data_IF_807541936025
#
_entry.id   IF_807541936025
#
_cell.length_a   1.000
_cell.length_b   1.000
_cell.length_c   1.000
_cell.angle_alpha   90.00
_cell.angle_beta   90.00
_cell.angle_gamma   90.00
#
_symmetry.space_group_name_H-M   'P 1'
#
loop_
_entity.id
_entity.type
_entity.pdbx_description
1 polymer ?
#
# COMPACT_ATOMS: atom_id res chain seq x y z
N UNK A 1 22.54 -2.22 3.69
CA UNK A 1 23.22 -2.14 2.63
C UNK A 1 22.34 -3.38 1.81
N UNK A 2 21.63 -4.04 2.15
CA UNK A 2 20.77 -5.11 1.48
C UNK A 2 19.44 -4.65 1.37
N UNK A 3 18.97 -3.07 1.36
CA UNK A 3 17.65 -2.61 1.76
C UNK A 3 17.12 -2.92 0.51
N UNK A 4 17.67 -2.49 -0.79
CA UNK A 4 17.58 -2.99 -2.20
C UNK A 4 17.71 -4.07 -2.35
N UNK A 5 16.75 -5.06 -3.09
CA UNK A 5 16.84 -6.25 -3.46
C UNK A 5 17.87 -6.29 -4.83
N UNK A 6 18.04 -5.35 -5.59
CA UNK A 6 19.12 -5.59 -6.33
C UNK A 6 20.83 -5.87 -5.46
N UNK A 7 20.61 -4.99 -4.10
CA UNK A 7 22.26 -5.22 -3.59
C UNK A 7 21.98 -7.18 -3.13
N UNK A 8 23.77 -7.26 -2.64
CA UNK A 8 24.16 -8.62 -2.45
C UNK A 8 25.16 -8.07 -1.66
N UNK A 9 25.15 -7.30 -0.12
CA UNK A 9 26.45 -6.51 0.44
C UNK A 9 26.95 -7.81 1.52
N UNK A 10 28.12 -8.48 1.42
CA UNK A 10 28.73 -9.39 2.75
C UNK A 10 29.94 -8.17 3.26
N UNK A 11 30.12 -7.87 4.57
CA UNK A 11 30.87 -7.64 5.43
C UNK A 11 31.78 -8.72 6.10
N UNK A 12 32.94 -8.42 5.69
CA UNK A 12 34.06 -8.98 6.59
C UNK A 12 35.12 -8.46 7.02
N UNK A 13 35.39 -9.26 8.45
CA UNK A 13 35.94 -8.26 9.26
C UNK A 13 37.53 -8.67 9.22
N UNK A 14 38.63 -8.07 8.99
CA UNK A 14 40.19 -8.76 8.74
C UNK A 14 40.71 -7.95 10.00
N UNK A 15 42.78 -8.45 9.81
CA UNK A 15 43.12 -7.60 10.92
C UNK A 15 43.66 -6.58 10.09
N UNK A 16 43.42 -5.73 10.57
CA UNK A 16 44.33 -3.70 10.31
C UNK A 16 45.78 -4.05 10.05
N UNK A 17 46.26 -3.14 9.34
CA UNK A 17 47.69 -3.22 8.83
C UNK A 17 48.77 -2.58 10.41
N UNK A 18 47.91 -2.29 11.38
CA UNK A 18 48.35 -1.32 12.73
C UNK A 18 48.17 -2.61 13.78
N UNK A 19 48.82 -2.94 14.79
CA UNK A 19 48.46 -3.88 15.75
C UNK A 19 47.54 -3.35 16.84
N UNK A 20 46.25 -4.58 16.24
CA UNK A 20 44.86 -3.49 17.17
C UNK A 20 43.89 -2.90 16.23
N UNK A 21 44.46 -2.97 15.12
CA UNK A 21 43.29 -2.28 14.10
C UNK A 21 42.65 -3.35 13.45
N UNK A 22 41.21 -2.74 12.88
CA UNK A 22 40.32 -3.93 12.30
C UNK A 22 40.01 -3.01 10.71
N UNK A 23 40.26 -3.88 9.83
CA UNK A 23 39.64 -3.46 8.15
C UNK A 23 38.20 -3.53 7.92
N UNK A 24 37.83 -3.24 7.88
CA UNK A 24 36.18 -3.99 7.55
C UNK A 24 35.92 -3.42 5.90
N UNK A 25 36.23 -5.32 5.08
CA UNK A 25 35.60 -5.08 3.75
C UNK A 25 34.60 -5.38 3.97
N UNK A 26 33.69 -4.22 2.66
CA UNK A 26 32.42 -4.53 2.04
C UNK A 26 32.33 -5.50 0.50
N UNK A 27 31.98 -6.17 0.27
CA UNK A 27 31.83 -6.70 -1.24
C UNK A 27 30.48 -6.58 -1.09
N UNK A 28 30.20 -5.84 -2.57
CA UNK A 28 28.35 -5.60 -2.95
C UNK A 28 28.08 -6.24 -4.20
N UNK A 29 27.45 -7.12 -4.59
CA UNK A 29 27.40 -7.59 -5.75
C UNK A 29 25.79 -7.30 -6.15
N UNK A 30 25.61 -6.04 -7.25
CA UNK A 30 24.69 -5.89 -8.22
C UNK A 30 23.87 -6.56 -9.18
N UNK A 31 22.60 -6.98 -8.82
CA UNK A 31 21.91 -8.00 -9.73
C UNK A 31 21.07 -6.38 -10.53
N UNK A 32 19.96 -7.36 -11.18
CA UNK A 32 19.05 -6.51 -11.80
C UNK A 32 18.57 -5.81 -11.19
N UNK A 33 18.34 -4.22 -11.61
CA UNK A 33 17.66 -3.52 -10.70
C UNK A 33 16.20 -3.25 -11.01
N UNK A 34 15.67 -4.39 -11.43
CA UNK A 34 14.42 -4.47 -11.94
C UNK A 34 13.71 -5.94 -12.04
N UNK A 35 12.44 -6.19 -11.41
CA UNK A 35 12.35 -7.68 -11.17
C UNK A 35 10.54 -7.63 -11.86
N UNK A 36 10.39 -8.38 -12.40
CA UNK A 36 8.70 -8.62 -12.85
C UNK A 36 8.37 -9.71 -13.29
N UNK A 37 6.47 -9.69 -12.84
CA UNK A 37 5.63 -11.21 -13.06
C UNK A 37 4.57 -11.10 -14.04
N UNK A 38 4.53 -12.08 -14.73
CA UNK A 38 3.21 -11.61 -15.42
C UNK A 38 2.32 -13.03 -14.70
N UNK A 39 0.96 -13.17 -14.70
CA UNK A 39 0.54 -14.38 -13.85
C UNK A 39 -1.12 -14.38 -14.40
N UNK A 40 -1.48 -15.63 -14.52
CA UNK A 40 -3.53 -15.58 -15.22
C UNK A 40 -4.30 -16.74 -14.15
N UNK A 41 -4.84 -16.21 -13.04
CA UNK A 41 -5.24 -16.91 -12.06
C UNK A 41 -6.97 -16.48 -12.53
N UNK A 42 -7.80 -17.54 -11.63
CA UNK A 42 -9.43 -17.60 -11.56
C UNK A 42 -9.77 -17.11 -10.28
N UNK A 43 -9.18 -16.12 -10.00
CA UNK A 43 -9.33 -15.73 -8.53
C UNK A 43 -9.98 -15.28 -8.51
N UNK A 44 -11.00 -14.44 -9.53
CA UNK A 44 -12.30 -13.26 -9.79
C UNK A 44 -13.48 -13.88 -9.40
N UNK A 45 -14.38 -13.04 -9.31
CA UNK A 45 -15.53 -13.38 -9.07
C UNK A 45 -16.37 -13.62 -10.19
N UNK A 46 -17.61 -13.88 -10.36
CA UNK A 46 -18.32 -14.32 -11.87
C UNK A 46 -18.87 -12.89 -12.48
N UNK A 47 -19.50 -11.95 -11.31
CA UNK A 47 -19.99 -10.98 -11.89
C UNK A 47 -18.85 -9.88 -12.70
N UNK A 48 -17.96 -10.32 -11.93
CA UNK A 48 -16.87 -8.75 -12.72
C UNK A 48 -15.81 -9.52 -13.30
N UNK A 49 -15.99 -11.09 -13.80
CA UNK A 49 -14.95 -11.74 -14.31
C UNK A 49 -14.16 -12.44 -13.59
N UNK A 50 -14.30 -13.89 -13.89
CA UNK A 50 -13.29 -15.31 -13.01
C UNK A 50 -11.80 -15.05 -13.20
N UNK A 51 -11.43 -15.04 -14.12
CA UNK A 51 -10.02 -15.17 -15.05
C UNK A 51 -9.62 -13.83 -14.83
N UNK A 52 -8.40 -13.46 -14.12
CA UNK A 52 -7.35 -12.35 -14.25
C UNK A 52 -6.62 -12.56 -13.97
N UNK A 53 -5.43 -11.55 -15.65
CA UNK A 53 -4.56 -11.58 -15.79
C UNK A 53 -3.44 -10.32 -14.43
N UNK A 54 -2.67 -10.44 -14.14
CA UNK A 54 -1.69 -9.74 -13.10
C UNK A 54 0.02 -9.65 -13.54
N UNK A 55 0.09 -8.39 -13.79
CA UNK A 55 1.10 -7.64 -13.87
C UNK A 55 1.97 -7.20 -12.25
N UNK A 56 3.51 -7.49 -12.29
CA UNK A 56 4.01 -6.66 -11.02
C UNK A 56 5.29 -6.76 -11.64
N UNK A 57 5.88 -5.18 -11.39
CA UNK A 57 7.12 -4.52 -11.59
C UNK A 57 7.77 -4.27 -10.59
N UNK A 58 8.62 -4.76 -10.16
CA UNK A 58 9.79 -3.78 -9.02
C UNK A 58 10.95 -2.98 -9.66
N UNK A 59 11.12 -1.69 -9.39
CA UNK A 59 12.42 -1.15 -9.62
C UNK A 59 13.22 -0.57 -8.57
N UNK A 60 14.27 -0.98 -8.57
CA UNK A 60 15.32 -0.72 -7.37
C UNK A 60 16.54 0.64 -7.97
N UNK A 61 16.15 1.76 -7.11
CA UNK A 61 16.97 2.52 -7.05
C UNK A 61 16.65 3.14 -8.75
N UNK A 62 15.67 3.90 -8.93
CA UNK A 62 15.16 4.36 -9.91
C UNK A 62 15.59 6.24 -10.17
N UNK A 63 15.82 6.43 -9.01
CA UNK A 63 15.99 8.06 -9.02
C UNK A 63 17.53 8.00 -8.19
N UNK A 64 18.27 7.23 -8.17
CA UNK A 64 19.25 6.92 -7.54
C UNK A 64 19.53 7.34 -6.27
N UNK A 65 18.59 7.30 -5.16
CA UNK A 65 18.50 7.68 -3.97
C UNK A 65 18.28 6.82 -3.24
N UNK A 66 18.41 5.51 -3.94
CA UNK A 66 18.25 3.83 -2.75
C UNK A 66 16.82 3.83 -2.48
N UNK A 67 15.59 4.30 -3.65
CA UNK A 67 14.21 4.37 -3.54
C UNK A 67 14.25 2.85 -4.17
N UNK A 68 12.84 2.78 -3.64
CA UNK A 68 12.18 1.46 -4.58
C UNK A 68 11.03 1.46 -4.94
N UNK A 69 10.44 1.33 -6.34
CA UNK A 69 8.99 1.42 -6.89
C UNK A 69 8.67 0.23 -7.15
N UNK A 70 7.31 0.14 -7.32
CA UNK A 70 6.43 -1.41 -7.52
C UNK A 70 5.43 -0.50 -8.14
N UNK A 71 5.16 -1.47 -9.39
CA UNK A 71 3.73 -1.43 -10.03
C UNK A 71 3.28 -2.47 -9.66
N UNK A 72 1.93 -2.88 -9.74
CA UNK A 72 1.05 -3.98 -9.84
C UNK A 72 -0.50 -3.31 -10.98
N UNK A 73 -0.70 -3.97 -11.68
CA UNK A 73 -1.71 -4.04 -12.60
C UNK A 73 -2.55 -5.36 -12.58
N UNK A 74 -3.64 -5.64 -12.69
CA UNK A 74 -4.41 -6.72 -12.77
C UNK A 74 -5.66 -6.22 -13.96
N UNK A 75 -6.22 -6.89 -14.19
CA UNK A 75 -7.53 -7.00 -15.11
C UNK A 75 -8.41 -8.37 -15.64
N UNK A 76 -9.28 -8.30 -15.59
CA UNK A 76 -10.48 -9.56 -15.74
C UNK A 76 -10.43 -9.74 -17.43
N UNK A 77 -9.86 -10.57 -17.77
CA UNK A 77 -9.70 -11.67 -19.27
C UNK A 77 -10.54 -12.41 -19.49
N UNK A 78 -11.28 -12.87 -20.67
CA UNK A 78 -11.72 -13.66 -21.11
C UNK A 78 -13.01 -13.37 -21.49
N UNK A 79 -13.92 -14.25 -22.15
CA UNK A 79 -15.67 -14.10 -22.35
C UNK A 79 -16.23 -14.19 -21.10
N UNK A 80 -17.31 -13.40 -20.72
CA UNK A 80 -18.49 -13.19 -19.66
C UNK A 80 -19.73 -13.40 -20.38
N UNK A 81 -20.37 -14.68 -19.38
CA UNK A 81 -21.77 -14.85 -19.58
C UNK A 81 -22.74 -13.42 -19.18
N UNK A 82 -22.40 -12.91 -18.82
CA UNK A 82 -23.03 -11.16 -18.26
C UNK A 82 -22.51 -10.28 -19.05
N UNK A 83 -22.96 -9.24 -19.64
CA UNK A 83 -22.58 -7.87 -20.43
C UNK A 83 -21.98 -7.42 -19.00
N UNK A 84 -21.32 -5.97 -19.20
CA UNK A 84 -20.77 -5.19 -18.31
C UNK A 84 -20.34 -5.82 -17.68
N UNK A 85 -19.03 -6.98 -17.54
CA UNK A 85 -18.22 -7.43 -16.59
C UNK A 85 -16.80 -6.80 -16.54
N UNK A 86 -16.40 -5.77 -15.23
CA UNK A 86 -14.98 -5.36 -15.59
C UNK A 86 -14.77 -5.38 -13.83
N UNK A 87 -12.96 -5.84 -13.97
CA UNK A 87 -12.65 -5.51 -12.99
C UNK A 87 -11.34 -4.94 -12.84
N UNK A 88 -10.55 -3.95 -12.75
CA UNK A 88 -9.31 -3.41 -12.91
C UNK A 88 -8.75 -2.94 -12.06
N UNK A 89 -7.69 -3.35 -11.34
CA UNK A 89 -7.04 -2.62 -10.50
C UNK A 89 -5.26 -1.90 -10.66
N UNK A 90 -5.13 -0.89 -10.38
CA UNK A 90 -3.37 -0.91 -10.47
C UNK A 90 -3.44 -0.34 -9.26
N UNK A 91 -1.75 -0.35 -8.76
CA UNK A 91 -1.37 0.21 -7.52
C UNK A 91 0.17 0.62 -8.11
N UNK A 92 0.55 1.71 -7.38
CA UNK A 92 1.97 2.28 -7.60
C UNK A 92 2.13 2.77 -5.86
N UNK A 93 3.45 1.79 -5.45
CA UNK A 93 4.00 2.61 -4.14
C UNK A 93 5.70 3.10 -4.53
N UNK A 94 5.87 3.76 -3.77
CA UNK A 94 7.53 4.55 -3.97
C UNK A 94 8.02 4.48 -2.65
N UNK A 95 8.97 4.10 -2.30
CA UNK A 95 9.93 4.48 -1.19
C UNK A 95 11.13 4.64 -1.52
N UNK A 96 11.46 5.44 -0.18
CA UNK A 96 13.18 6.10 -0.14
C UNK A 96 13.64 6.45 1.20
N UNK A 97 14.13 5.79 1.47
CA UNK A 97 15.01 5.52 3.09
C UNK A 97 16.20 6.55 2.93
N UNK A 98 16.28 7.75 3.96
CA UNK A 98 16.97 8.81 4.02
C UNK A 98 17.29 8.99 5.79
N UNK A 99 18.61 8.25 6.10
CA UNK A 99 19.06 7.98 7.26
C UNK A 99 17.87 7.42 8.15
N UNK A 100 17.57 7.37 9.03
CA UNK A 100 16.58 7.05 9.97
C UNK A 100 15.25 6.96 9.36
N UNK A 101 14.74 7.69 8.60
CA UNK A 101 13.87 7.99 7.97
C UNK A 101 13.38 7.26 6.72
N UNK A 102 11.99 7.06 6.48
CA UNK A 102 11.39 6.13 5.42
C UNK A 102 10.52 7.30 4.67
N UNK A 103 10.25 7.54 3.96
CA UNK A 103 9.14 8.16 2.85
C UNK A 103 8.56 7.32 2.43
N UNK A 104 7.45 7.03 2.25
CA UNK A 104 6.45 6.17 0.96
C UNK A 104 5.09 6.99 0.82
N UNK A 105 5.12 7.01 -0.70
CA UNK A 105 3.85 6.99 -1.68
C UNK A 105 3.34 5.77 -1.53
N UNK A 106 1.97 5.75 -1.57
CA UNK A 106 1.55 5.07 -2.29
C UNK A 106 -0.22 5.53 -2.91
N UNK A 107 -0.30 4.82 -4.07
CA UNK A 107 -1.67 4.91 -4.91
C UNK A 107 -2.09 3.82 -5.32
N UNK A 108 -3.14 3.84 -5.11
CA UNK A 108 -4.13 2.62 -5.66
C UNK A 108 -5.32 3.18 -6.30
N UNK A 109 -5.81 2.86 -7.36
CA UNK A 109 -7.11 2.41 -8.04
C UNK A 109 -7.82 1.15 -8.49
N UNK A 110 -9.02 1.45 -8.60
CA UNK A 110 -9.64 0.20 -8.70
C UNK A 110 -10.96 0.28 -9.23
N UNK A 111 -11.21 -0.39 -10.22
CA UNK A 111 -12.59 -0.06 -10.93
C UNK A 111 -13.29 -1.51 -11.26
N UNK A 112 -14.90 -0.88 -11.18
CA UNK A 112 -15.47 -2.45 -11.59
C UNK A 112 -16.44 -1.97 -12.36
N UNK A 113 -17.48 -2.91 -12.95
CA UNK A 113 -18.70 -3.23 -13.61
C UNK A 113 -18.91 -4.81 -13.34
N UNK A 114 -20.58 -4.82 -13.02
CA UNK A 114 -21.29 -5.83 -13.11
C UNK A 114 -22.75 -5.35 -13.71
N UNK A 115 -23.12 -6.18 -14.04
CA UNK A 115 -24.77 -6.81 -14.20
C UNK A 115 -25.35 -7.50 -13.36
N UNK A 116 -26.64 -6.67 -12.54
CA UNK A 116 -27.08 -7.39 -11.47
C UNK A 116 -28.52 -7.88 -11.90
N UNK A 117 -28.65 -9.28 -12.10
CA UNK A 117 -30.30 -9.74 -12.27
C UNK A 117 -31.05 -9.37 -11.53
N UNK A 118 -31.74 -9.01 -11.85
CA UNK A 118 -33.39 -8.74 -11.31
C UNK A 118 -34.43 -9.36 -11.62
N UNK A 119 -35.41 -9.06 -11.03
CA UNK A 119 -36.38 -10.39 -11.53
C UNK A 119 -37.52 -9.97 -12.22
N UNK A 120 -37.40 -8.62 -13.00
CA UNK A 120 -37.87 -8.08 -14.14
C UNK A 120 -36.86 -7.41 -15.31
N UNK A 121 -35.79 -6.46 -14.81
CA UNK A 121 -34.92 -5.93 -15.49
C UNK A 121 -34.03 -6.18 -14.80
N UNK A 122 -32.05 -6.54 -15.73
CA UNK A 122 -31.09 -6.60 -15.52
C UNK A 122 -31.05 -5.13 -15.20
N UNK A 123 -29.55 -4.88 -14.56
CA UNK A 123 -29.31 -2.79 -14.50
C UNK A 123 -27.85 -3.49 -14.36
N UNK A 124 -26.80 -2.34 -14.53
CA UNK A 124 -25.49 -2.30 -14.16
C UNK A 124 -25.07 -1.18 -12.72
N UNK A 125 -23.97 -2.03 -12.47
CA UNK A 125 -23.62 -1.06 -11.27
C UNK A 125 -22.04 -0.66 -11.79
N UNK A 126 -21.53 -0.18 -11.62
CA UNK A 126 -20.28 0.67 -11.76
C UNK A 126 -19.95 1.26 -10.50
N UNK A 127 -18.08 1.17 -10.25
CA UNK A 127 -17.70 2.14 -9.52
C UNK A 127 -16.53 2.11 -9.40
N UNK A 128 -15.59 3.44 -8.58
CA UNK A 128 -14.23 3.21 -8.58
C UNK A 128 -13.89 3.80 -7.69
N UNK A 129 -12.30 3.29 -6.68
CA UNK A 129 -11.69 3.74 -5.52
C UNK A 129 -9.98 3.65 -5.81
N UNK A 130 -10.59 5.05 -5.47
CA UNK A 130 -8.78 5.78 -5.67
C UNK A 130 -8.49 6.32 -4.21
N UNK A 131 -7.39 5.69 -3.90
CA UNK A 131 -6.82 5.59 -2.09
C UNK A 131 -5.36 6.05 -2.82
N UNK A 132 -5.35 7.32 -2.41
CA UNK A 132 -3.33 7.73 -2.49
C UNK A 132 -2.87 8.32 -0.74
N UNK A 133 -1.85 7.66 -0.10
CA UNK A 133 -1.25 8.29 0.78
C UNK A 133 0.41 8.68 0.90
N UNK A 134 0.41 9.12 1.52
CA UNK A 134 2.04 9.73 2.22
C UNK A 134 2.54 9.91 3.04
N UNK A 135 3.39 8.40 3.77
CA UNK A 135 3.99 8.24 4.88
C UNK A 135 5.20 8.69 4.95
N UNK A 136 5.55 9.40 6.14
CA UNK A 136 6.86 9.03 6.80
C UNK A 136 6.81 8.13 8.02
N UNK A 137 7.64 7.37 7.85
CA UNK A 137 8.16 6.58 9.47
C UNK A 137 9.68 7.32 9.78
N UNK A 138 9.46 7.36 11.10
CA UNK A 138 11.27 6.94 11.26
C UNK A 138 11.73 6.12 12.72
N UNK A 139 12.66 5.38 12.69
CA UNK A 139 13.39 4.89 13.33
C UNK A 139 13.61 5.54 14.48
N UNK A 140 13.11 5.68 15.95
CA UNK A 140 13.46 6.49 17.22
C UNK A 140 14.46 5.84 17.59
N UNK A 141 14.52 4.41 18.08
CA UNK A 141 15.04 3.39 18.45
C UNK A 141 15.34 2.24 17.67
N UNK A 142 16.75 1.60 18.21
CA UNK A 142 17.31 0.20 17.26
C UNK A 142 18.29 -0.09 18.13
N UNK A 143 18.15 -1.08 18.81
CA UNK A 143 19.57 -1.39 19.68
C UNK A 143 19.42 -3.57 19.78
N UNK A 144 19.83 -4.04 20.56
CA UNK A 144 20.04 -5.23 20.51
C UNK A 144 18.91 -5.97 20.97
N UNK A 145 18.20 -5.31 22.11
CA UNK A 145 16.58 -5.84 22.56
C UNK A 145 15.10 -5.99 21.85
N UNK A 146 15.27 -4.22 21.13
CA UNK A 146 14.08 -3.89 20.65
C UNK A 146 14.58 -2.61 19.68
N UNK A 147 13.25 -2.49 19.09
CA UNK A 147 13.44 -1.62 17.69
C UNK A 147 12.01 -0.51 17.86
N UNK A 148 12.29 0.60 18.17
CA UNK A 148 10.68 1.43 18.14
C UNK A 148 10.89 2.73 16.59
N UNK A 149 9.73 2.33 16.12
CA UNK A 149 9.28 3.09 14.99
C UNK A 149 8.00 4.16 15.43
N UNK A 150 8.00 5.38 15.11
CA UNK A 150 7.29 5.75 14.66
C UNK A 150 6.23 6.32 13.04
N UNK A 151 5.25 6.49 12.83
CA UNK A 151 5.16 7.00 11.55
C UNK A 151 3.69 7.77 11.54
N UNK A 152 3.91 8.77 10.25
CA UNK A 152 2.74 9.59 10.18
C UNK A 152 2.70 9.59 8.58
N UNK A 153 0.70 9.56 8.68
CA UNK A 153 0.24 9.25 7.61
C UNK A 153 -0.90 10.31 7.22
N UNK A 154 -1.02 10.67 5.69
CA UNK A 154 -1.93 11.16 4.94
C UNK A 154 -2.72 10.39 4.07
N UNK A 155 -3.93 10.23 3.85
CA UNK A 155 -4.60 9.64 3.43
C UNK A 155 -5.72 10.34 2.79
N UNK A 156 -5.87 9.93 1.11
CA UNK A 156 -6.91 10.05 0.83
C UNK A 156 -7.80 8.61 0.19
N UNK A 157 -9.15 8.60 0.21
CA UNK A 157 -10.17 8.02 -0.02
C UNK A 157 -10.71 8.37 -1.02
N UNK A 158 -11.18 8.02 -2.22
CA UNK A 158 -11.98 8.38 -2.94
C UNK A 158 -12.56 7.28 -3.55
N UNK A 159 -14.36 7.46 -3.04
CA UNK A 159 -14.93 5.99 -3.77
C UNK A 159 -15.93 7.03 -4.72
N UNK A 160 -16.44 6.14 -5.79
CA UNK A 160 -17.37 6.83 -6.61
C UNK A 160 -18.40 5.65 -6.96
N UNK A 161 -19.53 5.55 -6.74
CA UNK A 161 -20.74 4.57 -7.24
C UNK A 161 -22.03 5.17 -8.23
N UNK A 162 -22.54 4.30 -9.24
CA UNK A 162 -23.22 4.43 -10.10
C UNK A 162 -24.00 2.93 -10.20
N UNK A 163 -25.59 3.46 -10.49
CA UNK A 163 -26.60 2.80 -10.76
C UNK A 163 -26.64 3.06 -12.48
N UNK A 164 -26.81 2.32 -13.50
CA UNK A 164 -27.13 2.77 -15.10
C UNK A 164 -26.89 4.48 -14.93
N UNK A 165 -25.36 4.29 -15.20
CA UNK A 165 -24.73 5.66 -15.12
C UNK A 165 -25.75 6.88 -14.37
N UNK A 166 -26.30 6.92 -13.45
CA UNK A 166 -26.89 7.52 -11.71
C UNK A 166 -25.59 7.62 -10.88
N UNK A 167 -25.16 8.52 -10.65
CA UNK A 167 -24.20 8.93 -9.70
C UNK A 167 -25.19 8.77 -8.28
N UNK A 168 -24.74 7.81 -7.42
CA UNK A 168 -24.82 7.50 -5.93
C UNK A 168 -24.56 8.23 -4.87
N UNK A 169 -25.15 8.97 -4.44
CA UNK A 169 -24.22 10.25 -3.73
C UNK A 169 -24.32 9.57 -2.27
N UNK A 170 -24.85 8.97 -2.01
CA UNK A 170 -24.79 8.02 -0.38
C UNK A 170 -23.88 7.13 -0.86
N UNK A 171 -23.28 6.61 -1.25
CA UNK A 171 -22.69 5.33 -1.18
C UNK A 171 -21.07 6.08 -1.87
N UNK A 172 -21.17 7.22 -2.34
CA UNK A 172 -19.97 7.36 -2.72
C UNK A 172 -19.23 8.63 -1.93
N UNK A 173 -18.00 8.71 -1.67
CA UNK A 173 -17.39 9.49 -0.45
C UNK A 173 -16.00 10.31 -0.65
N UNK A 174 -16.12 11.20 -0.41
CA UNK A 174 -13.83 11.66 -0.48
C UNK A 174 -13.71 11.35 1.43
N UNK A 175 -12.70 11.09 1.80
CA UNK A 175 -12.40 11.02 3.12
C UNK A 175 -10.54 11.45 2.90
N UNK A 176 -10.55 11.96 3.80
CA UNK A 176 -8.94 12.69 4.20
C UNK A 176 -8.49 11.88 6.30
N UNK A 177 -7.68 11.57 5.95
CA UNK A 177 -7.37 10.49 7.20
C UNK A 177 -6.19 10.90 7.99
N UNK A 178 -5.58 11.12 8.88
CA UNK A 178 -4.28 11.31 9.21
C UNK A 178 -4.20 9.72 10.08
N UNK A 179 -3.23 8.96 10.09
CA UNK A 179 -2.81 8.04 10.90
C UNK A 179 -1.09 8.47 11.47
N UNK A 180 -1.39 8.31 12.89
CA UNK A 180 -0.67 8.53 13.47
C UNK A 180 -0.17 7.08 13.91
N UNK A 181 0.94 6.58 14.28
CA UNK A 181 1.40 4.97 14.68
C UNK A 181 2.31 5.09 15.49
N UNK A 182 2.71 4.16 16.44
CA UNK A 182 3.56 3.44 17.33
C UNK A 182 4.14 2.32 17.12
N UNK A 183 5.25 1.67 16.53
CA UNK A 183 5.56 0.29 16.80
C UNK A 183 6.36 -0.31 17.11
N UNK A 184 6.62 -0.18 18.48
CA UNK A 184 7.31 -1.17 19.18
C UNK A 184 7.51 -2.75 19.18
N UNK A 185 8.57 -3.25 18.76
CA UNK A 185 9.31 -4.84 18.86
C UNK A 185 10.67 -5.00 19.97
N UNK A 186 9.89 -5.72 20.84
CA UNK A 186 10.81 -6.66 21.26
C UNK A 186 11.62 -7.37 21.35
N UNK A 187 12.76 -7.86 21.29
CA UNK A 187 13.14 -9.43 21.06
C UNK A 187 13.57 -10.05 21.96
N UNK A 188 13.00 -11.11 22.21
CA UNK A 188 13.35 -12.13 23.31
C UNK A 188 14.28 -13.49 22.89
N UNK A 189 15.29 -13.99 23.91
CA UNK A 189 15.57 -15.04 23.52
C UNK A 189 14.79 -16.25 22.93
N UNK A 190 13.78 -16.43 22.80
CA UNK A 190 12.89 -17.19 22.30
C UNK A 190 12.02 -16.73 21.21
N UNK A 191 11.48 -15.47 21.01
CA UNK A 191 10.56 -15.13 20.12
C UNK A 191 10.68 -13.17 19.80
N UNK A 192 9.88 -12.81 19.79
CA UNK A 192 9.54 -11.30 19.45
C UNK A 192 7.97 -11.07 19.76
N UNK A 193 7.92 -9.95 20.85
CA UNK A 193 7.04 -9.26 21.62
C UNK A 193 6.52 -7.79 20.14
N UNK A 194 5.76 -7.96 19.56
CA UNK A 194 5.79 -7.05 19.22
C UNK A 194 4.04 -6.22 19.40
N UNK A 195 3.90 -4.66 19.61
CA UNK A 195 3.29 -3.45 20.30
C UNK A 195 3.11 -2.48 19.30
N UNK A 196 1.46 -2.77 18.17
CA UNK A 196 1.49 -1.39 17.95
C UNK A 196 0.43 -0.84 18.14
N UNK A 197 0.12 0.79 18.10
CA UNK A 197 -0.90 1.41 18.08
C UNK A 197 -1.17 2.30 16.98
N UNK A 198 -2.12 2.53 17.22
CA UNK A 198 -2.69 3.83 15.76
C UNK A 198 -3.93 4.49 16.36
N UNK A 199 -3.75 5.62 16.18
CA UNK A 199 -4.73 7.09 16.13
C UNK A 199 -4.89 7.42 14.76
N UNK A 200 -6.54 7.03 14.28
CA UNK A 200 -6.84 7.65 12.99
C UNK A 200 -7.75 8.35 12.94
N UNK A 201 -7.73 9.71 12.48
CA UNK A 201 -8.14 10.65 12.65
C UNK A 201 -8.97 11.59 10.94
N UNK A 202 -10.08 10.87 10.84
CA UNK A 202 -10.41 11.95 9.79
C UNK A 202 -10.82 13.79 9.82
N UNK A 203 -10.46 14.36 8.76
CA UNK A 203 -10.45 16.13 8.34
C UNK A 203 -11.05 16.17 7.45
N UNK A 204 -12.22 17.40 7.84
CA UNK A 204 -13.23 18.10 6.70
C UNK A 204 -12.08 18.60 5.93
N UNK A 205 -11.42 18.18 5.47
CA UNK A 205 -10.08 19.31 4.61
C UNK A 205 -10.64 19.33 3.05
N UNK A 206 -10.09 20.28 1.95
CA UNK A 206 -10.50 20.10 0.81
C UNK A 206 -11.62 19.53 0.55
N UNK A 207 -12.46 18.81 -0.25
CA UNK A 207 -13.76 18.18 -0.96
C UNK A 207 -14.05 16.98 -0.02
N UNK A 208 -13.55 16.66 1.27
CA UNK A 208 -13.52 15.31 2.30
C UNK A 208 -15.98 15.85 1.96
N UNK A 209 -16.03 14.98 1.84
CA UNK A 209 -17.56 14.35 2.33
C UNK A 209 -18.45 14.61 3.36
N UNK A 210 -18.63 15.71 4.05
CA UNK A 210 -18.86 16.22 5.08
C UNK A 210 -20.82 15.66 5.81
N UNK A 211 -21.07 15.43 6.73
CA UNK A 211 -22.59 14.97 7.48
C UNK A 211 -23.48 16.38 6.47
N UNK A 212 -24.52 16.10 5.89
CA UNK A 212 -25.33 17.05 5.84
C UNK A 212 -26.51 17.20 6.31
N UNK A 213 -26.68 16.15 7.05
CA UNK A 213 -28.17 15.58 7.91
C UNK A 213 -27.97 15.07 8.43
N UNK A 214 -28.59 14.98 10.18
CA UNK A 214 -28.22 14.21 11.28
C UNK A 214 -28.99 12.61 11.06
N UNK A 215 -29.39 12.12 9.87
CA UNK A 215 -29.76 11.40 9.92
C UNK A 215 -28.40 9.91 8.82
N UNK A 216 -27.20 10.71 8.28
CA UNK A 216 -26.63 10.52 7.25
C UNK A 216 -25.30 9.71 8.36
N UNK A 217 -24.54 9.17 8.36
CA UNK A 217 -23.40 8.32 8.68
C UNK A 217 -22.05 9.46 9.20
N UNK A 218 -21.97 9.68 10.15
CA UNK A 218 -20.72 10.71 10.22
C UNK A 218 -19.76 10.42 9.84
N UNK A 219 -19.37 10.60 8.88
CA UNK A 219 -17.67 10.32 8.13
C UNK A 219 -16.25 10.97 9.10
N UNK A 220 -16.82 11.98 9.99
CA UNK A 220 -15.66 12.53 10.94
C UNK A 220 -15.70 11.34 12.24
N UNK A 221 -14.45 10.70 12.05
CA UNK A 221 -14.38 9.85 13.21
C UNK A 221 -12.68 9.93 14.08
N UNK A 222 -12.76 9.46 15.29
CA UNK A 222 -11.49 9.05 15.86
C UNK A 222 -11.69 7.77 15.80
N UNK A 223 -10.14 7.16 15.34
CA UNK A 223 -9.77 5.11 15.81
C UNK A 223 -9.06 5.18 16.83
N UNK A 224 -9.01 4.61 17.37
CA UNK A 224 -7.96 3.88 18.31
C UNK A 224 -7.80 2.68 17.70
N UNK A 225 -6.70 2.10 17.88
CA UNK A 225 -6.38 0.74 17.56
C UNK A 225 -4.51 0.41 18.54
N UNK A 226 -5.15 -0.92 19.23
CA UNK A 226 -4.11 -1.58 20.15
C UNK A 226 -3.74 -2.94 19.30
N UNK A 227 -2.71 -3.40 18.76
CA UNK A 227 -2.59 -4.58 18.35
C UNK A 227 -1.74 -5.13 19.13
#
# INVERSE_FOLDING_TARGET
LNSLGQNSATVALNPGAERGGTQVVISNQLSKAWRGSLGINNSGVDSTGEYQLDGNLVLDNLLGVNDTTFFSASTNIGKHELPHALSRSYAMSWSMPVAYWQWSLQNSFYEYEQTVIGNVVNFSIHGSSLNSSVQLNRTLYRGQTGKLDLSASFIRKDSKNYIEDVFLETSSRTLYIWDLAGSYRHFLPQGTLSVNAHIHKSVPWFDAKQQLVAAEDDFQFTKYQLN
#
